data_IF_609776616801
#
_entry.id   IF_609776616801
#
_cell.length_a   1.000
_cell.length_b   1.000
_cell.length_c   1.000
_cell.angle_alpha   90.00
_cell.angle_beta   90.00
_cell.angle_gamma   90.00
#
_symmetry.space_group_name_H-M   'P 1'
#
loop_
_entity.id
_entity.type
_entity.pdbx_description
1 polymer ?
#
# COMPACT_ATOMS: atom_id res chain seq x y z
N UNK A 1 13.65 -4.95 -12.08
CA UNK A 1 14.27 -4.36 -12.19
C UNK A 1 15.74 -4.39 -11.64
N UNK A 2 16.24 -4.39 -10.17
CA UNK A 2 16.67 -5.16 -9.32
C UNK A 2 17.42 -6.61 -9.40
N UNK A 3 17.00 -7.19 -9.72
CA UNK A 3 17.46 -8.92 -9.53
C UNK A 3 18.71 -9.14 -10.00
N UNK A 4 19.61 -8.32 -10.27
CA UNK A 4 20.88 -8.98 -10.23
C UNK A 4 21.85 -7.81 -10.05
N UNK A 5 20.76 -6.78 -8.29
CA UNK A 5 21.82 -5.94 -7.99
C UNK A 5 22.47 -6.73 -6.53
N UNK A 6 23.96 -6.43 -6.92
CA UNK A 6 24.84 -7.26 -5.99
C UNK A 6 24.87 -6.66 -4.36
N UNK A 7 24.26 -5.59 -4.17
CA UNK A 7 24.61 -4.70 -2.77
C UNK A 7 23.40 -5.39 -2.29
N UNK A 8 23.85 -5.76 -0.36
CA UNK A 8 23.21 -6.08 0.25
C UNK A 8 22.63 -5.06 1.03
N UNK A 9 21.11 -4.71 1.42
CA UNK A 9 20.68 -3.78 2.32
C UNK A 9 19.92 -4.53 3.54
N UNK A 10 20.52 -4.17 4.57
CA UNK A 10 19.57 -4.68 5.86
C UNK A 10 17.96 -4.12 5.84
N UNK A 11 17.57 -5.11 6.27
CA UNK A 11 15.86 -4.46 6.55
C UNK A 11 15.90 -5.08 8.07
N UNK A 12 14.66 -4.15 8.56
CA UNK A 12 13.57 -4.25 9.84
C UNK A 12 12.23 -4.27 9.72
N UNK A 13 11.09 -5.56 10.02
CA UNK A 13 10.36 -5.10 9.96
C UNK A 13 9.96 -4.77 11.67
N UNK A 14 9.77 -2.95 11.93
CA UNK A 14 9.22 -2.70 13.18
C UNK A 14 8.01 -2.65 13.95
N UNK A 15 7.90 -3.73 14.74
CA UNK A 15 6.37 -4.27 15.41
C UNK A 15 6.78 -3.53 16.91
N UNK A 16 5.88 -3.15 17.18
CA UNK A 16 5.70 -2.20 18.73
C UNK A 16 5.43 -3.79 19.82
N UNK A 17 5.38 -4.72 19.68
CA UNK A 17 5.86 -6.14 20.39
C UNK A 17 7.59 -6.65 19.80
N UNK A 18 7.68 -6.85 18.69
CA UNK A 18 8.88 -7.81 18.32
C UNK A 18 9.59 -6.55 16.72
N UNK A 19 10.84 -6.26 16.85
CA UNK A 19 11.90 -6.25 15.71
C UNK A 19 11.89 -7.73 14.84
N UNK A 20 11.69 -7.15 13.29
CA UNK A 20 12.26 -8.84 12.54
C UNK A 20 13.21 -8.17 11.42
N UNK A 21 14.43 -8.55 11.84
CA UNK A 21 15.57 -8.71 11.39
C UNK A 21 15.85 -9.21 9.70
N UNK A 22 16.28 -8.47 8.78
CA UNK A 22 16.68 -9.87 7.65
C UNK A 22 17.93 -8.61 6.71
N UNK A 23 17.73 -9.56 5.52
CA UNK A 23 18.96 -8.24 4.63
C UNK A 23 18.09 -9.19 3.06
N UNK A 24 18.32 -7.91 2.01
CA UNK A 24 17.74 -8.31 1.00
C UNK A 24 18.58 -7.83 0.04
N UNK A 25 19.10 -8.54 -1.00
CA UNK A 25 20.26 -8.75 -2.16
C UNK A 25 19.31 -9.07 -3.33
N UNK A 26 19.24 -8.58 -4.60
CA UNK A 26 18.62 -8.61 -5.87
C UNK A 26 17.14 -9.01 -5.91
N UNK A 27 15.96 -8.02 -5.16
CA UNK A 27 14.53 -8.36 -4.69
C UNK A 27 14.61 -9.38 -3.94
N UNK A 28 15.72 -10.45 -3.23
CA UNK A 28 15.14 -11.45 -2.48
C UNK A 28 15.87 -10.99 -1.32
N UNK A 29 15.11 -11.71 0.00
CA UNK A 29 15.51 -12.06 1.49
C UNK A 29 16.29 -12.90 1.13
N UNK A 30 17.54 -12.59 1.64
CA UNK A 30 19.28 -13.87 1.83
C UNK A 30 19.55 -14.02 3.05
N UNK A 31 18.87 -13.65 4.31
CA UNK A 31 18.77 -14.39 5.30
C UNK A 31 17.40 -14.01 6.28
N UNK A 32 17.16 -15.93 6.69
CA UNK A 32 16.33 -16.26 7.14
C UNK A 32 15.83 -14.67 8.30
N UNK A 33 14.80 -14.78 8.72
CA UNK A 33 14.16 -14.09 9.70
C UNK A 33 14.37 -13.50 10.92
N UNK A 34 14.95 -12.81 12.05
CA UNK A 34 15.48 -12.82 13.18
C UNK A 34 14.82 -12.20 13.91
N UNK A 35 14.28 -12.32 15.09
CA UNK A 35 13.37 -11.65 15.70
C UNK A 35 13.99 -11.39 17.34
N UNK A 36 13.90 -9.85 17.61
CA UNK A 36 14.07 -9.60 19.21
C UNK A 36 12.91 -8.41 19.94
N UNK A 37 13.31 -8.77 21.18
CA UNK A 37 12.13 -7.71 21.40
C UNK A 37 12.27 -6.52 21.44
N UNK A 38 11.25 -6.03 21.26
CA UNK A 38 11.39 -4.08 20.19
C UNK A 38 11.47 -3.68 21.88
N UNK A 39 10.72 -4.14 22.84
CA UNK A 39 10.72 -3.14 24.17
C UNK A 39 10.89 -1.49 24.26
N UNK A 40 9.17 -1.29 23.53
CA UNK A 40 8.95 -0.08 22.65
C UNK A 40 9.05 0.96 23.95
N UNK A 41 8.51 0.43 25.24
CA UNK A 41 8.47 1.76 25.92
C UNK A 41 9.84 1.98 27.14
N UNK A 42 11.09 1.42 26.72
CA UNK A 42 12.38 1.53 27.30
C UNK A 42 13.27 1.83 26.21
N UNK A 43 13.32 3.40 25.59
CA UNK A 43 14.19 3.73 24.72
C UNK A 43 15.76 2.96 24.74
N UNK A 44 16.50 2.64 25.75
CA UNK A 44 17.53 2.84 25.81
C UNK A 44 17.79 1.01 25.25
N UNK A 45 16.99 -0.25 26.06
CA UNK A 45 16.83 -1.03 25.64
C UNK A 45 16.31 -1.20 24.08
N UNK A 46 15.39 -0.05 23.56
CA UNK A 46 14.97 -0.77 22.23
C UNK A 46 16.34 -0.45 21.30
N UNK A 47 16.85 0.52 21.45
CA UNK A 47 18.25 0.71 21.14
C UNK A 47 19.41 -0.12 20.79
N UNK A 48 19.65 -0.54 22.03
CA UNK A 48 20.08 -1.64 22.29
C UNK A 48 19.93 -3.04 21.49
N UNK A 49 18.56 -3.39 21.56
CA UNK A 49 17.75 -4.75 20.29
C UNK A 49 17.42 -4.75 19.01
N UNK A 50 17.89 -2.67 19.13
CA UNK A 50 18.32 -2.86 17.31
C UNK A 50 19.29 -2.90 16.95
N UNK A 51 20.53 -2.38 17.36
CA UNK A 51 21.70 -2.47 16.94
C UNK A 51 22.23 -4.42 17.37
N UNK A 52 21.81 -4.66 18.67
CA UNK A 52 21.72 -6.28 18.66
C UNK A 52 21.48 -7.27 17.33
N UNK A 53 20.08 -6.57 17.01
CA UNK A 53 19.34 -7.32 15.44
C UNK A 53 19.87 -7.32 14.39
N UNK A 54 20.91 -5.73 14.13
CA UNK A 54 21.33 -5.66 12.58
C UNK A 54 22.56 -6.11 12.52
N UNK A 55 23.41 -6.21 14.26
CA UNK A 55 24.74 -7.08 14.35
C UNK A 55 24.37 -8.67 13.78
N UNK A 56 23.70 -9.62 14.65
CA UNK A 56 23.46 -10.55 14.31
C UNK A 56 23.02 -10.46 12.82
N UNK A 57 22.27 -10.12 12.15
CA UNK A 57 22.27 -10.70 10.89
C UNK A 57 23.70 -10.20 9.94
N UNK A 58 24.20 -9.43 10.21
CA UNK A 58 25.69 -8.50 9.64
C UNK A 58 26.73 -10.12 9.82
N UNK A 59 26.48 -10.79 10.76
CA UNK A 59 27.40 -11.67 11.00
C UNK A 59 27.07 -12.76 10.42
N UNK A 60 26.01 -12.98 9.57
CA UNK A 60 25.14 -14.00 8.55
C UNK A 60 26.02 -14.03 7.75
N UNK A 61 26.36 -12.42 7.12
CA UNK A 61 26.41 -12.01 5.70
C UNK A 61 27.79 -12.11 5.08
N UNK A 62 28.16 -12.36 4.19
CA UNK A 62 29.49 -13.44 3.53
C UNK A 62 29.82 -12.28 2.39
N UNK A 63 29.20 -10.74 2.20
CA UNK A 63 29.49 -9.55 1.84
C UNK A 63 28.71 -8.27 2.65
N UNK A 64 29.35 -7.30 3.00
CA UNK A 64 29.29 -6.05 3.71
C UNK A 64 27.97 -5.66 3.38
N UNK A 65 26.83 -4.83 4.41
CA UNK A 65 25.58 -4.07 3.80
C UNK A 65 25.99 -2.63 3.08
N UNK A 66 25.22 -2.21 2.43
CA UNK A 66 25.62 -1.35 1.67
C UNK A 66 24.20 0.32 2.41
N UNK A 67 23.79 0.24 2.88
CA UNK A 67 22.54 0.74 3.44
C UNK A 67 21.64 -0.52 4.42
N UNK A 68 20.87 0.35 5.46
CA UNK A 68 19.73 0.31 6.15
C UNK A 68 18.37 0.80 5.74
N UNK A 69 17.44 -0.16 5.47
CA UNK A 69 16.35 0.58 4.65
C UNK A 69 15.24 -0.07 5.73
N UNK A 70 14.01 0.59 6.00
CA UNK A 70 13.28 0.15 7.05
C UNK A 70 11.70 0.90 7.03
N UNK A 71 10.77 0.55 7.27
CA UNK A 71 9.67 0.58 7.90
C UNK A 71 9.40 1.61 9.03
N UNK A 72 8.87 2.28 9.62
CA UNK A 72 9.20 3.08 10.95
C UNK A 72 7.90 3.55 11.27
N UNK A 73 6.62 3.13 12.04
CA UNK A 73 5.47 4.07 12.07
C UNK A 73 5.58 5.36 12.29
N UNK A 74 4.56 6.21 12.02
CA UNK A 74 4.75 7.59 12.32
C UNK A 74 3.68 7.95 13.32
N UNK A 75 3.96 9.19 13.76
CA UNK A 75 3.98 10.45 12.99
C UNK A 75 5.85 10.64 12.72
N UNK A 76 6.76 11.27 11.75
CA UNK A 76 8.42 10.98 11.64
C UNK A 76 8.08 12.53 10.71
N UNK A 77 9.50 12.63 11.22
CA UNK A 77 10.76 13.76 10.44
C UNK A 77 11.11 12.27 9.24
N UNK A 78 10.56 11.55 8.70
CA UNK A 78 11.33 10.79 7.78
C UNK A 78 12.73 11.23 6.69
N UNK A 79 12.35 12.10 6.53
CA UNK A 79 13.45 13.01 5.71
C UNK A 79 14.92 12.88 6.18
N UNK A 80 15.04 13.25 7.97
CA UNK A 80 16.24 13.02 8.69
C UNK A 80 16.57 12.14 9.40
N UNK A 81 15.31 11.34 9.44
CA UNK A 81 15.47 10.25 10.39
C UNK A 81 15.05 10.18 11.58
N UNK A 82 14.27 11.46 12.29
CA UNK A 82 13.55 11.37 13.37
C UNK A 82 12.22 11.32 13.53
N UNK A 83 12.11 9.92 15.20
CA UNK A 83 10.56 9.90 14.85
C UNK A 83 10.45 10.11 16.30
N UNK A 84 9.18 10.26 16.34
CA UNK A 84 8.40 11.33 17.03
C UNK A 84 7.12 11.41 17.17
N UNK A 85 5.94 11.92 18.19
CA UNK A 85 5.15 12.66 18.40
C UNK A 85 4.22 11.11 19.38
N UNK A 86 2.63 11.24 19.22
CA UNK A 86 2.25 10.32 19.64
C UNK A 86 2.30 8.85 19.04
N UNK A 87 3.13 8.26 19.52
CA UNK A 87 3.40 6.71 18.92
C UNK A 87 2.79 5.64 20.04
N UNK A 88 1.55 4.93 19.82
CA UNK A 88 0.75 4.19 20.43
C UNK A 88 1.94 3.02 21.08
N UNK A 89 2.27 2.56 20.07
CA UNK A 89 3.31 1.13 20.05
C UNK A 89 5.07 1.53 20.17
N UNK A 90 5.59 2.66 20.14
CA UNK A 90 6.30 3.24 20.79
C UNK A 90 6.60 4.68 21.60
N UNK A 91 5.93 4.21 22.92
CA UNK A 91 5.75 5.41 23.95
C UNK A 91 7.13 6.43 24.16
N UNK A 92 8.73 5.51 24.48
CA UNK A 92 9.82 6.23 24.47
C UNK A 92 10.13 6.98 23.28
N UNK A 93 9.90 7.18 21.88
CA UNK A 93 9.82 7.83 20.96
C UNK A 93 9.24 9.16 20.87
N UNK A 94 8.03 9.44 21.72
CA UNK A 94 7.60 10.41 21.81
C UNK A 94 8.20 11.50 21.78
N UNK A 95 9.00 11.88 22.22
CA UNK A 95 10.00 13.72 22.76
C UNK A 95 10.74 13.54 21.53
N UNK A 96 11.15 12.69 20.55
CA UNK A 96 11.99 12.62 19.12
C UNK A 96 13.57 11.97 19.43
N UNK A 97 13.54 10.98 18.37
CA UNK A 97 14.61 10.25 18.47
C UNK A 97 15.30 10.15 16.74
N UNK A 98 16.62 10.51 17.26
CA UNK A 98 17.14 10.45 16.01
C UNK A 98 17.29 9.28 14.93
N UNK A 99 16.72 8.76 15.47
CA UNK A 99 16.91 6.64 14.85
C UNK A 99 17.49 6.59 13.54
N UNK A 100 17.31 7.53 12.29
CA UNK A 100 18.36 7.64 11.27
C UNK A 100 19.57 7.69 11.72
N UNK A 101 20.19 8.81 12.43
CA UNK A 101 21.43 9.75 12.60
C UNK A 101 21.85 8.60 13.55
N UNK A 102 21.43 8.08 14.16
CA UNK A 102 22.02 7.43 15.22
C UNK A 102 22.36 5.77 14.93
N UNK A 103 21.14 4.94 14.09
CA UNK A 103 22.10 4.12 13.19
C UNK A 103 23.11 4.40 12.21
N UNK A 104 23.24 5.30 11.53
CA UNK A 104 23.86 5.90 10.31
C UNK A 104 25.63 5.77 11.31
N UNK A 105 25.70 6.90 12.35
CA UNK A 105 26.62 6.98 13.15
C UNK A 105 27.31 5.77 13.33
N UNK A 106 26.45 4.34 13.78
CA UNK A 106 26.96 3.50 14.51
C UNK A 106 27.43 2.79 13.39
N UNK A 107 26.98 2.37 12.19
CA UNK A 107 27.02 1.55 11.11
C UNK A 107 27.63 2.50 10.31
N UNK A 108 28.06 3.45 10.17
CA UNK A 108 28.73 4.55 9.32
C UNK A 108 28.46 4.00 7.44
N UNK A 109 27.21 3.39 7.32
CA UNK A 109 26.09 3.38 5.60
C UNK A 109 25.08 4.03 6.12
N UNK A 110 24.31 4.18 5.17
CA UNK A 110 22.97 5.22 5.09
C UNK A 110 22.03 4.38 5.56
N UNK A 111 21.24 5.01 5.70
CA UNK A 111 19.77 5.01 6.62
C UNK A 111 18.77 5.34 6.29
N UNK A 112 17.26 4.81 5.71
CA UNK A 112 16.45 5.24 4.80
C UNK A 112 15.57 4.35 5.73
N UNK A 113 14.59 5.34 6.40
CA UNK A 113 13.60 5.47 7.31
C UNK A 113 12.43 5.78 6.23
N UNK A 114 10.75 5.19 6.41
CA UNK A 114 9.85 5.57 5.76
C UNK A 114 8.83 5.42 6.54
N UNK A 115 7.42 5.83 5.83
CA UNK A 115 6.42 5.58 6.37
C UNK A 115 5.95 4.03 5.68
N UNK A 116 5.17 3.08 6.22
CA UNK A 116 4.80 1.44 5.99
C UNK A 116 3.82 1.73 4.38
N UNK A 117 3.37 2.78 4.82
CA UNK A 117 2.24 2.75 3.39
C UNK A 117 3.27 3.63 2.09
N UNK A 118 3.94 4.44 2.30
CA UNK A 118 4.98 4.83 1.66
C UNK A 118 5.71 3.83 1.03
N UNK A 119 6.57 2.98 1.51
CA UNK A 119 7.20 1.95 1.40
C UNK A 119 6.77 1.12 0.57
N UNK A 120 5.47 0.53 0.99
CA UNK A 120 4.67 -0.55 0.15
C UNK A 120 4.23 0.36 -1.20
N UNK A 121 4.41 1.05 -1.45
CA UNK A 121 3.72 2.12 -2.65
C UNK A 121 4.68 1.85 -3.41
N UNK A 122 6.16 2.31 -2.64
CA UNK A 122 7.10 2.62 -3.47
C UNK A 122 7.98 1.06 -4.05
N UNK A 123 8.18 -0.10 -2.86
CA UNK A 123 8.33 -0.67 -3.59
C UNK A 123 7.88 -1.96 -4.98
N UNK A 124 6.13 -1.55 -4.69
CA UNK A 124 5.39 -2.08 -5.94
C UNK A 124 5.64 -0.97 -6.83
N UNK A 125 5.97 -0.03 -7.23
CA UNK A 125 6.82 0.67 -8.40
C UNK A 125 8.01 0.47 -8.92
N UNK A 126 8.69 -0.32 -7.92
CA UNK A 126 10.35 -0.34 -7.81
C UNK A 126 10.29 -1.77 -8.59
N UNK A 127 9.87 -2.38 -8.26
CA UNK A 127 9.45 -4.05 -8.29
C UNK A 127 8.74 -4.88 -8.42
N UNK A 128 7.32 -4.86 -8.20
CA UNK A 128 6.25 -5.60 -8.10
C UNK A 128 5.15 -5.14 -9.45
N UNK A 129 4.20 -4.32 -9.00
CA UNK A 129 2.94 -4.32 -9.85
C UNK A 129 3.66 -3.42 -11.02
N UNK A 130 4.06 -2.33 -10.72
CA UNK A 130 4.35 -1.00 -11.79
C UNK A 130 5.26 -1.83 -13.00
N UNK A 131 6.29 -2.28 -12.55
CA UNK A 131 7.06 -3.07 -13.67
C UNK A 131 6.38 -3.81 -14.19
N UNK A 132 5.59 -5.50 -13.63
CA UNK A 132 4.73 -6.11 -13.83
C UNK A 132 3.98 -6.01 -15.23
N UNK A 133 3.28 -4.63 -14.66
CA UNK A 133 2.07 -4.52 -15.42
C UNK A 133 2.64 -3.89 -16.80
N UNK A 134 3.76 -2.88 -16.63
CA UNK A 134 4.10 -2.12 -18.19
C UNK A 134 4.91 -3.48 -18.98
N UNK A 135 5.49 -4.88 -18.25
CA UNK A 135 6.16 -5.94 -18.92
C UNK A 135 4.99 -6.67 -19.89
N UNK A 136 3.67 -6.85 -19.09
CA UNK A 136 2.33 -7.67 -19.82
C UNK A 136 1.74 -6.34 -21.03
N UNK A 137 1.70 -5.34 -21.03
CA UNK A 137 1.26 -4.59 -21.49
C UNK A 137 2.25 -4.60 -22.81
N UNK A 138 3.54 -4.38 -22.72
CA UNK A 138 4.73 -4.52 -23.67
C UNK A 138 4.63 -5.58 -24.82
N UNK A 139 4.09 -6.90 -23.76
CA UNK A 139 4.11 -8.43 -24.47
C UNK A 139 2.58 -8.34 -25.47
N UNK A 140 2.04 -7.48 -25.09
CA UNK A 140 0.39 -7.31 -25.55
C UNK A 140 0.41 -6.28 -26.88
N UNK A 141 1.69 -5.88 -27.39
CA UNK A 141 1.62 -5.41 -28.20
C UNK A 141 1.35 -3.74 -28.27
N UNK A 142 0.88 -3.15 -26.48
CA UNK A 142 0.86 -2.09 -25.97
C UNK A 142 1.80 -0.94 -25.54
N UNK A 143 1.95 -0.30 -26.17
CA UNK A 143 2.83 0.95 -26.36
C UNK A 143 2.50 1.85 -24.76
N UNK A 144 1.47 1.32 -24.43
CA UNK A 144 1.27 2.54 -22.93
C UNK A 144 2.20 1.96 -21.97
N UNK A 145 2.84 3.03 -20.91
CA UNK A 145 3.50 2.99 -19.90
C UNK A 145 3.02 3.50 -18.81
N UNK A 146 3.01 2.92 -17.48
CA UNK A 146 2.71 3.94 -16.55
C UNK A 146 3.97 3.67 -15.73
N UNK A 147 3.56 5.12 -15.14
CA UNK A 147 4.81 5.41 -14.12
C UNK A 147 4.18 6.10 -12.49
N UNK A 148 3.07 5.77 -12.43
CA UNK A 148 2.36 6.78 -11.75
C UNK A 148 1.46 5.32 -10.88
N UNK A 149 1.37 5.35 -9.35
CA UNK A 149 0.92 4.45 -8.18
C UNK A 149 0.50 4.90 -7.80
N UNK A 150 -0.76 4.83 -6.91
CA UNK A 150 -1.33 4.76 -6.12
C UNK A 150 -1.29 3.33 -4.78
N UNK A 151 -0.39 2.98 -4.20
CA UNK A 151 -0.23 1.92 -3.15
C UNK A 151 -1.37 1.95 -1.93
N UNK A 152 -2.20 0.96 -1.50
CA UNK A 152 -3.55 0.83 -0.33
C UNK A 152 -2.95 -0.05 0.38
N UNK A 153 -2.45 0.09 1.66
CA UNK A 153 -2.58 -0.86 2.55
C UNK A 153 -3.69 -1.00 3.19
N UNK A 154 -4.15 -2.08 3.35
CA UNK A 154 -5.65 -3.09 3.80
C UNK A 154 -5.57 -3.12 5.60
N UNK A 155 -5.49 -2.98 6.40
CA UNK A 155 -4.82 -3.32 7.97
C UNK A 155 -5.58 -2.83 9.02
N UNK A 156 -4.80 -2.97 10.15
CA UNK A 156 -5.51 -2.13 11.61
C UNK A 156 -5.73 -0.59 11.26
N UNK A 157 -5.02 -0.20 10.32
CA UNK A 157 -5.76 1.38 9.62
C UNK A 157 -5.86 1.32 7.77
N UNK A 158 -5.41 2.35 7.22
CA UNK A 158 -5.93 2.96 5.86
C UNK A 158 -4.95 3.57 5.46
N UNK A 159 -3.36 2.62 5.12
CA UNK A 159 -2.36 3.22 4.60
C UNK A 159 -2.12 3.25 3.16
N UNK A 160 -1.90 4.29 2.66
CA UNK A 160 -1.28 4.71 1.15
C UNK A 160 -0.06 5.27 1.40
N UNK A 161 0.46 5.35 0.03
CA UNK A 161 1.80 5.55 -0.78
C UNK A 161 1.39 6.40 -1.99
N UNK A 162 2.37 7.33 -2.69
CA UNK A 162 2.16 7.88 -3.71
C UNK A 162 3.14 7.28 -4.53
N UNK A 163 3.19 7.44 -5.86
CA UNK A 163 4.06 7.26 -6.59
C UNK A 163 3.99 8.09 -8.04
N UNK A 164 4.48 9.43 -8.26
CA UNK A 164 4.56 9.99 -9.61
C UNK A 164 6.19 9.83 -10.10
N UNK A 165 5.73 9.45 -11.59
CA UNK A 165 7.41 9.67 -12.35
C UNK A 165 7.90 8.51 -11.73
N UNK A 166 7.57 7.29 -11.50
CA UNK A 166 8.76 6.79 -10.36
C UNK A 166 9.16 6.99 -9.63
N UNK A 167 8.97 7.94 -9.00
CA UNK A 167 9.62 8.73 -7.42
C UNK A 167 8.45 8.54 -6.43
N UNK A 168 8.64 8.36 -5.30
CA UNK A 168 7.96 8.74 -4.01
C UNK A 168 7.78 10.08 -3.61
N UNK A 169 5.96 10.11 -3.77
CA UNK A 169 5.59 11.48 -3.13
C UNK A 169 5.49 11.62 -1.74
N UNK A 170 6.71 12.20 -0.97
CA UNK A 170 6.74 12.50 0.64
C UNK A 170 5.79 13.52 0.99
N UNK A 171 5.87 14.92 -0.17
CA UNK A 171 5.47 16.02 0.06
C UNK A 171 6.60 17.13 0.98
N UNK A 172 6.13 18.21 1.05
CA UNK A 172 7.15 19.25 1.77
C UNK A 172 7.02 18.68 3.22
N UNK A 173 5.83 18.32 3.99
CA UNK A 173 5.50 18.01 5.29
C UNK A 173 5.69 16.51 5.67
N UNK A 174 6.22 15.76 4.57
CA UNK A 174 5.72 14.37 5.00
C UNK A 174 4.38 13.77 5.02
N UNK A 175 3.45 14.53 4.66
CA UNK A 175 1.99 13.57 4.57
C UNK A 175 1.76 13.17 2.98
N UNK A 176 2.54 13.19 2.07
CA UNK A 176 1.92 12.92 0.82
C UNK A 176 1.68 11.34 0.91
N UNK A 177 0.00 11.17 0.63
CA UNK A 177 -0.20 9.98 0.33
C UNK A 177 -1.27 9.74 2.05
N UNK A 178 -1.14 10.43 2.98
CA UNK A 178 -2.34 10.19 3.47
C UNK A 178 -3.97 10.32 3.44
N UNK A 179 -4.30 9.08 2.79
CA UNK A 179 -5.78 8.85 2.32
C UNK A 179 -6.67 8.55 3.37
N UNK A 180 -6.13 7.97 4.66
CA UNK A 180 -6.60 7.88 5.79
C UNK A 180 -7.63 8.74 6.41
N UNK A 181 -7.04 10.61 6.27
CA UNK A 181 -7.80 11.59 6.60
C UNK A 181 -8.62 11.81 5.67
N UNK A 182 -8.86 11.43 4.61
CA UNK A 182 -10.06 11.99 3.89
C UNK A 182 -11.44 11.60 4.29
N UNK A 183 -12.42 12.13 3.85
CA UNK A 183 -13.31 12.57 3.99
C UNK A 183 -14.81 10.88 3.81
N UNK A 184 -15.24 10.16 4.83
CA UNK A 184 -15.91 9.18 4.95
C UNK A 184 -17.12 9.42 4.28
N UNK A 185 -17.29 8.88 3.24
CA UNK A 185 -18.27 9.07 2.26
C UNK A 185 -20.01 8.60 3.14
N UNK A 186 -20.06 7.68 3.83
CA UNK A 186 -21.41 7.15 5.00
C UNK A 186 -21.44 8.15 5.79
N UNK A 187 -20.14 8.71 6.41
CA UNK A 187 -20.23 9.40 8.05
C UNK A 187 -19.43 10.26 7.64
N UNK A 188 -19.75 12.10 7.07
CA UNK A 188 -19.24 13.17 6.62
C UNK A 188 -18.30 13.26 7.21
N UNK A 189 -18.53 13.20 9.15
CA UNK A 189 -17.78 14.45 10.01
C UNK A 189 -16.81 13.05 10.79
N UNK A 190 -16.24 11.85 10.00
CA UNK A 190 -15.19 10.69 10.21
C UNK A 190 -14.29 10.77 9.35
N UNK A 191 -13.19 10.27 9.46
CA UNK A 191 -12.20 10.12 8.53
C UNK A 191 -12.48 8.31 7.83
N UNK A 192 -12.23 8.52 7.08
CA UNK A 192 -11.88 7.41 5.74
C UNK A 192 -11.90 6.21 7.06
N UNK A 193 -10.87 5.92 7.18
CA UNK A 193 -10.11 4.90 8.00
C UNK A 193 -11.18 4.59 9.12
N UNK A 194 -12.21 5.25 9.86
CA UNK A 194 -13.14 4.10 10.48
C UNK A 194 -14.18 3.51 9.76
N UNK A 195 -14.08 3.67 8.23
CA UNK A 195 -14.89 2.89 7.66
C UNK A 195 -13.71 1.84 6.91
N UNK A 196 -12.52 1.75 6.87
CA UNK A 196 -11.64 1.17 5.87
C UNK A 196 -10.63 0.65 6.89
N UNK A 197 -11.07 -0.36 7.97
CA UNK A 197 -10.02 -1.04 8.91
C UNK A 197 -10.58 -2.00 9.28
N UNK A 198 -9.55 -2.95 10.24
CA UNK A 198 -10.11 -3.91 10.99
C UNK A 198 -11.12 -3.62 11.74
N UNK A 199 -11.23 -2.34 12.58
CA UNK A 199 -12.26 -2.02 13.28
C UNK A 199 -13.24 -2.25 12.62
N UNK A 200 -13.31 -1.30 11.36
CA UNK A 200 -14.15 -1.54 10.37
C UNK A 200 -15.27 -2.58 9.89
N UNK A 201 -14.69 -3.43 9.75
CA UNK A 201 -14.95 -5.09 9.33
C UNK A 201 -15.94 -5.70 10.36
N UNK A 202 -14.78 -5.56 11.73
CA UNK A 202 -15.60 -5.97 13.13
C UNK A 202 -16.82 -5.25 13.13
N UNK A 203 -16.63 -3.97 13.62
CA UNK A 203 -18.41 -3.58 13.58
C UNK A 203 -19.25 -3.48 12.78
N UNK A 204 -18.73 -3.45 11.34
CA UNK A 204 -19.99 -3.87 10.43
C UNK A 204 -20.87 -4.99 10.44
N UNK A 205 -19.91 -6.11 10.36
CA UNK A 205 -20.49 -7.41 11.32
C UNK A 205 -21.17 -7.91 12.14
N UNK A 206 -20.88 -6.63 13.65
CA UNK A 206 -21.59 -7.43 14.58
C UNK A 206 -22.81 -6.32 14.79
N UNK A 207 -22.96 -5.06 13.86
CA UNK A 207 -24.14 -4.15 13.80
C UNK A 207 -24.88 -5.01 12.73
N UNK A 208 -24.59 -5.95 11.77
CA UNK A 208 -25.45 -6.78 10.59
C UNK A 208 -26.03 -7.93 11.24
N UNK A 209 -25.05 -8.71 11.82
CA UNK A 209 -24.97 -10.10 12.58
C UNK A 209 -25.95 -10.22 13.73
N UNK A 210 -25.84 -8.80 14.26
CA UNK A 210 -26.59 -8.88 16.35
C UNK A 210 -25.42 -9.60 16.88
N UNK A 211 -24.37 -9.90 16.70
CA UNK A 211 -23.07 -10.61 17.34
C UNK A 211 -22.66 -9.66 17.78
N UNK A 212 -22.39 -9.80 19.57
CA UNK A 212 -21.88 -8.97 20.39
C UNK A 212 -20.32 -9.20 20.56
N UNK A 213 -19.93 -10.45 20.28
CA UNK A 213 -18.70 -10.77 20.35
C UNK A 213 -17.71 -10.20 19.99
N UNK A 214 -16.49 -9.60 20.41
CA UNK A 214 -15.63 -8.77 20.30
C UNK A 214 -14.45 -9.54 20.29
N UNK A 215 -14.33 -10.57 20.41
CA UNK A 215 -13.24 -11.72 20.57
C UNK A 215 -13.09 -12.15 18.61
N UNK A 216 -14.17 -12.11 17.70
CA UNK A 216 -13.91 -12.32 16.77
C UNK A 216 -12.82 -11.46 15.77
N UNK A 217 -11.78 -12.01 14.86
CA UNK A 217 -10.92 -11.56 14.49
C UNK A 217 -11.37 -11.48 13.01
N UNK A 218 -10.98 -10.57 12.00
CA UNK A 218 -11.08 -10.06 10.69
C UNK A 218 -11.21 -11.86 10.08
N UNK A 219 -9.53 -12.46 10.48
CA UNK A 219 -9.71 -13.96 9.92
C UNK A 219 -10.94 -14.39 10.12
N UNK A 220 -11.46 -14.67 11.22
CA UNK A 220 -13.09 -15.17 12.27
C UNK A 220 -14.07 -14.69 10.87
N UNK A 221 -14.29 -13.65 10.68
CA UNK A 221 -15.55 -13.09 9.69
C UNK A 221 -15.24 -13.17 8.40
N UNK A 222 -14.22 -13.29 7.56
CA UNK A 222 -13.60 -13.90 6.39
C UNK A 222 -13.81 -15.30 6.71
N UNK A 223 -13.50 -16.76 7.83
CA UNK A 223 -14.38 -17.71 7.81
C UNK A 223 -15.61 -17.99 8.02
N UNK A 224 -16.14 -17.26 8.03
CA UNK A 224 -17.79 -16.93 7.96
C UNK A 224 -17.89 -16.76 7.01
N UNK A 225 -17.05 -15.74 6.06
CA UNK A 225 -17.67 -15.56 4.66
C UNK A 225 -17.91 -16.38 3.59
N UNK A 226 -16.42 -17.29 4.01
CA UNK A 226 -16.05 -18.68 2.93
C UNK A 226 -17.44 -19.29 3.67
N UNK A 227 -17.76 -19.93 4.58
CA UNK A 227 -18.86 -20.71 5.19
C UNK A 227 -17.76 -21.80 5.70
N UNK A 228 -16.50 -21.43 6.04
CA UNK A 228 -15.73 -22.33 7.08
C UNK A 228 -16.27 -22.55 8.61
N UNK A 229 -16.73 -21.01 9.27
CA UNK A 229 -16.89 -21.02 10.88
C UNK A 229 -18.14 -20.73 10.86
N UNK A 230 -18.39 -21.33 11.48
CA UNK A 230 -20.09 -21.13 12.01
C UNK A 230 -20.65 -19.28 12.36
N UNK A 231 -21.79 -18.79 11.37
CA UNK A 231 -22.41 -17.09 11.71
C UNK A 231 -22.84 -17.06 10.85
N UNK A 232 -23.07 -15.84 10.29
CA UNK A 232 -23.88 -14.66 9.83
C UNK A 232 -23.18 -14.77 8.16
N UNK A 233 -23.12 -15.48 7.58
CA UNK A 233 -22.51 -15.21 6.35
C UNK A 233 -22.28 -13.82 5.57
N UNK A 234 -23.62 -13.34 5.26
CA UNK A 234 -24.13 -12.40 4.67
C UNK A 234 -23.92 -11.26 5.11
N UNK A 235 -23.99 -11.24 6.88
CA UNK A 235 -22.96 -9.90 7.44
C UNK A 235 -21.91 -10.02 7.25
N UNK A 236 -21.05 -10.91 7.22
CA UNK A 236 -19.39 -11.39 6.63
C UNK A 236 -19.16 -11.31 5.67
N UNK A 237 -19.90 -11.14 4.63
CA UNK A 237 -19.30 -10.59 3.10
C UNK A 237 -19.91 -8.91 3.26
N UNK A 238 -21.12 -8.94 3.84
CA UNK A 238 -21.50 -7.54 3.34
C UNK A 238 -20.56 -6.38 4.28
N UNK A 239 -20.13 -6.90 5.43
CA UNK A 239 -18.85 -6.00 5.93
C UNK A 239 -17.34 -5.66 5.28
N UNK A 240 -17.54 -6.90 4.57
CA UNK A 240 -15.60 -6.44 3.62
C UNK A 240 -16.42 -5.90 2.24
N UNK A 241 -17.82 -6.05 1.91
CA UNK A 241 -17.95 -5.03 0.74
C UNK A 241 -18.14 -3.59 1.21
N UNK A 242 -19.05 -4.04 2.49
CA UNK A 242 -18.87 -1.65 2.79
C UNK A 242 -17.47 -0.96 2.73
N UNK A 243 -16.43 -2.28 3.44
CA UNK A 243 -15.32 -1.53 3.25
C UNK A 243 -14.53 -0.96 2.37
N UNK A 244 -15.12 -2.03 0.93
CA UNK A 244 -14.26 -2.03 0.13
C UNK A 244 -15.22 -0.51 -1.08
N UNK A 245 -16.18 -0.42 -0.08
CA UNK A 245 -17.30 0.99 -1.20
C UNK A 245 -16.55 2.35 -0.40
N UNK A 246 -16.21 2.27 0.60
CA UNK A 246 -15.58 3.37 1.30
C UNK A 246 -14.28 3.46 0.77
N UNK A 247 -13.20 2.74 0.51
CA UNK A 247 -11.96 2.48 0.54
C UNK A 247 -12.01 2.98 -1.15
N UNK A 248 -13.39 2.20 -2.09
CA UNK A 248 -13.53 2.97 -3.38
C UNK A 248 -13.38 4.61 -3.71
N UNK A 249 -13.96 4.81 -2.69
CA UNK A 249 -14.50 6.23 -2.78
C UNK A 249 -13.12 7.54 -2.29
N UNK A 250 -12.58 7.12 -1.28
CA UNK A 250 -11.12 7.41 -1.04
C UNK A 250 -10.36 7.81 -2.09
N UNK A 251 -10.35 6.32 -2.87
CA UNK A 251 -9.76 6.24 -3.89
C UNK A 251 -9.73 7.05 -5.40
N UNK A 252 -10.87 6.80 -5.15
CA UNK A 252 -11.21 8.12 -6.65
C UNK A 252 -11.04 9.41 -6.29
N UNK A 253 -11.35 9.83 -4.72
CA UNK A 253 -10.91 11.19 -4.76
C UNK A 253 -9.31 11.34 -5.42
N UNK A 254 -8.56 10.33 -4.75
CA UNK A 254 -6.41 9.96 -4.84
C UNK A 254 -6.67 10.42 -6.07
N UNK A 255 -7.50 9.49 -6.92
CA UNK A 255 -7.10 9.05 -8.32
C UNK A 255 -7.37 10.14 -9.29
N UNK A 256 -8.36 11.02 -9.09
CA UNK A 256 -8.37 12.36 -10.00
C UNK A 256 -6.98 13.32 -10.07
N UNK A 257 -5.65 12.74 -9.00
CA UNK A 257 -4.63 13.56 -8.78
C UNK A 257 -3.86 12.59 -8.96
N UNK A 258 -3.59 11.67 -8.90
CA UNK A 258 -2.52 10.72 -9.15
C UNK A 258 -2.44 9.88 -10.73
N UNK A 259 -3.73 10.07 -10.98
CA UNK A 259 -3.90 9.35 -12.60
C UNK A 259 -2.64 8.19 -12.74
N UNK A 260 -3.11 7.04 -11.92
CA UNK A 260 -2.26 5.88 -11.72
C UNK A 260 -2.68 4.74 -11.80
N UNK A 261 -1.21 3.49 -11.49
CA UNK A 261 -2.30 1.71 -11.11
C UNK A 261 -2.96 2.22 -9.77
N UNK A 262 -3.70 1.61 -9.00
CA UNK A 262 -3.72 1.33 -8.13
C UNK A 262 -3.51 -0.23 -7.74
N UNK A 263 -2.91 -0.39 -5.97
CA UNK A 263 -2.12 -1.33 -6.11
C UNK A 263 -2.75 -1.97 -4.24
N UNK A 264 -3.43 -2.76 -4.23
CA UNK A 264 -4.42 -3.17 -2.92
C UNK A 264 -3.36 -4.13 -1.85
N UNK A 265 -2.61 -3.88 -1.10
CA UNK A 265 -2.05 -4.66 -0.34
C UNK A 265 -2.86 -4.72 1.34
N UNK A 266 -1.62 -5.16 2.17
CA UNK A 266 -2.06 -5.44 4.27
C UNK A 266 -2.95 -6.59 4.07
N UNK A 267 -3.01 -6.64 5.46
CA UNK A 267 -3.42 -8.28 5.45
C UNK A 267 -4.70 -8.37 5.65
N UNK A 268 -5.80 -7.38 5.02
CA UNK A 268 -7.53 -7.88 4.94
C UNK A 268 -7.23 -7.88 3.19
N UNK A 269 -6.35 -7.94 2.04
CA UNK A 269 -5.99 -8.24 1.22
C UNK A 269 -6.21 -9.89 0.76
N UNK A 270 -6.22 -10.52 1.87
CA UNK A 270 -6.69 -11.65 1.48
C UNK A 270 -7.78 -12.17 1.58
N UNK A 271 -8.97 -10.87 1.75
CA UNK A 271 -10.78 -11.12 1.60
C UNK A 271 -10.87 -10.03 0.38
N UNK A 272 -9.82 -9.93 -0.88
CA UNK A 272 -10.25 -9.23 -2.26
C UNK A 272 -11.04 -9.44 -2.19
N UNK A 273 -11.83 -11.00 -2.60
CA UNK A 273 -12.91 -11.65 -3.45
C UNK A 273 -14.41 -10.59 -2.74
N UNK A 274 -14.41 -10.02 -1.52
CA UNK A 274 -15.28 -9.53 -0.98
C UNK A 274 -15.26 -7.83 -1.09
N UNK A 275 -14.21 -7.70 -0.94
CA UNK A 275 -13.39 -6.16 -0.74
C UNK A 275 -13.77 -5.39 -2.74
N UNK A 276 -12.78 -6.09 -3.19
CA UNK A 276 -12.67 -5.31 -4.91
C UNK A 276 -14.36 -5.36 -5.54
N UNK A 277 -15.05 -6.01 -5.73
CA UNK A 277 -16.42 -6.07 -6.34
C UNK A 277 -17.00 -4.60 -6.43
N UNK A 278 -17.20 -4.25 -4.37
CA UNK A 278 -17.76 -3.10 -4.34
C UNK A 278 -16.84 -1.41 -4.62
N UNK A 279 -15.16 -2.04 -3.94
CA UNK A 279 -14.50 -0.77 -4.27
C UNK A 279 -14.40 -0.46 -5.52
N UNK A 280 -14.41 -1.64 -7.03
CA UNK A 280 -14.38 -1.06 -8.45
C UNK A 280 -16.18 -0.64 -9.14
N UNK A 281 -17.17 -1.30 -8.18
CA UNK A 281 -18.25 -0.43 -8.60
C UNK A 281 -18.45 0.90 -8.04
N UNK A 282 -17.74 1.21 -6.64
CA UNK A 282 -17.33 2.50 -6.69
C UNK A 282 -16.57 3.58 -7.43
N UNK A 283 -15.38 2.74 -7.86
CA UNK A 283 -14.63 3.67 -8.50
C UNK A 283 -15.19 3.92 -10.06
N UNK A 284 -16.21 2.94 -10.43
CA UNK A 284 -16.89 3.12 -11.93
C UNK A 284 -18.23 4.04 -11.77
N UNK A 285 -18.75 4.29 -10.18
CA UNK A 285 -19.95 5.21 -9.89
C UNK A 285 -19.65 6.58 -10.43
N UNK A 286 -20.76 7.45 -10.50
CA UNK A 286 -21.08 8.52 -10.99
C UNK A 286 -21.13 9.82 -9.66
N UNK A 287 -21.06 11.08 -10.23
CA UNK A 287 -21.43 12.11 -9.76
C UNK A 287 -22.24 13.20 -10.31
N UNK A 288 -23.20 13.68 -9.86
CA UNK A 288 -24.10 14.61 -10.13
C UNK A 288 -23.75 16.14 -10.27
N UNK A 289 -24.44 16.77 -11.14
CA UNK A 289 -24.56 17.90 -11.20
C UNK A 289 -25.78 18.50 -10.73
N UNK A 290 -25.72 19.82 -10.12
CA UNK A 290 -27.41 20.51 -10.02
C UNK A 290 -28.28 20.78 -11.41
N UNK A 291 -27.92 20.83 -12.46
CA UNK A 291 -28.09 20.66 -13.67
C UNK A 291 -28.64 19.61 -13.83
N UNK A 292 -28.65 18.14 -13.19
CA UNK A 292 -29.11 16.82 -13.40
C UNK A 292 -27.99 15.97 -14.09
N UNK A 293 -26.58 16.47 -14.66
CA UNK A 293 -26.50 15.97 -15.55
C UNK A 293 -24.88 14.99 -14.71
N UNK A 294 -25.04 13.64 -15.14
CA UNK A 294 -23.88 12.94 -13.94
C UNK A 294 -22.21 12.44 -15.34
N UNK A 295 -21.48 12.92 -14.00
CA UNK A 295 -20.06 12.18 -14.30
C UNK A 295 -19.32 11.25 -13.63
N UNK A 296 -18.60 10.33 -14.76
CA UNK A 296 -18.10 9.07 -13.91
C UNK A 296 -16.91 10.01 -12.80
N UNK A 297 -17.18 8.83 -11.12
CA UNK A 297 -16.22 9.42 -10.55
C UNK A 297 -14.68 10.07 -10.75
N UNK A 298 -14.38 9.07 -11.79
CA UNK A 298 -12.87 9.05 -12.27
C UNK A 298 -12.92 9.18 -13.81
N UNK A 299 -12.56 9.68 -14.55
CA UNK A 299 -12.45 10.24 -16.23
C UNK A 299 -11.61 8.67 -17.04
N UNK A 300 -11.00 7.73 -16.13
CA UNK A 300 -10.42 6.96 -16.54
C UNK A 300 -11.41 5.61 -16.04
N UNK A 301 -11.07 4.50 -17.49
CA UNK A 301 -11.81 3.48 -17.40
C UNK A 301 -11.26 2.30 -16.48
N UNK A 302 -12.28 2.00 -15.15
CA UNK A 302 -11.36 1.04 -14.38
C UNK A 302 -11.58 -0.61 -14.49
N UNK A 303 -9.94 -0.94 -14.88
CA UNK A 303 -10.20 -2.60 -14.95
C UNK A 303 -9.99 -3.33 -13.48
N UNK A 304 -10.84 -4.41 -13.56
CA UNK A 304 -10.15 -5.39 -12.36
C UNK A 304 -9.54 -6.37 -12.77
N UNK A 305 -7.71 -6.18 -12.15
CA UNK A 305 -6.80 -6.63 -12.93
C UNK A 305 -7.10 -8.23 -12.68
N UNK A 306 -7.70 -8.71 -11.08
CA UNK A 306 -7.91 -10.04 -10.75
C UNK A 306 -8.83 -10.87 -11.84
N UNK A 307 -9.10 -10.22 -12.75
CA UNK A 307 -10.95 -11.02 -13.31
C UNK A 307 -9.98 -11.26 -14.83
N UNK A 308 -9.68 -12.12 -15.69
CA UNK A 308 -9.35 -12.40 -16.97
C UNK A 308 -9.36 -11.55 -17.83
N UNK A 309 -10.82 -11.69 -17.82
CA UNK A 309 -11.39 -10.69 -19.09
C UNK A 309 -10.99 -9.14 -19.16
N UNK A 310 -11.47 -8.59 -17.79
CA UNK A 310 -10.94 -7.07 -17.62
C UNK A 310 -9.62 -7.10 -18.06
N UNK A 311 -9.06 -7.58 -17.64
CA UNK A 311 -7.31 -7.71 -17.52
C UNK A 311 -6.90 -7.82 -19.18
N UNK A 312 -7.47 -8.83 -19.77
CA UNK A 312 -6.88 -8.77 -21.56
C UNK A 312 -7.47 -7.63 -22.33
N UNK A 313 -8.52 -7.01 -21.58
CA UNK A 313 -9.04 -5.94 -22.39
C UNK A 313 -8.43 -4.69 -21.49
N UNK A 314 -8.13 -4.65 -20.50
CA UNK A 314 -6.93 -3.38 -19.95
C UNK A 314 -5.36 -3.61 -21.03
N UNK A 315 -5.38 -4.75 -21.16
CA UNK A 315 -3.93 -5.37 -22.08
C UNK A 315 -3.84 -5.02 -23.51
N UNK A 316 -5.33 -5.33 -23.91
CA UNK A 316 -4.90 -5.10 -25.78
C UNK A 316 -5.00 -3.28 -26.21
N UNK A 317 -3.95 -3.58 -27.11
CA UNK A 317 -3.55 -1.90 -27.91
C UNK A 317 -5.19 -1.30 -27.95
N UNK A 318 -4.93 -0.01 -27.89
CA UNK A 318 -5.93 0.51 -28.03
C UNK A 318 -5.04 1.94 -28.91
N UNK A 319 -4.21 2.11 -29.66
CA UNK A 319 -3.67 3.42 -30.11
C UNK A 319 -4.30 3.36 -31.59
N UNK A 320 -4.33 4.91 -32.08
CA UNK A 320 -5.16 5.22 -32.92
C UNK A 320 -4.33 6.22 -33.70
N UNK A 321 -4.39 6.90 -35.03
CA UNK A 321 -3.62 7.54 -35.56
C UNK A 321 -4.81 8.61 -36.36
N UNK A 322 -4.01 9.89 -36.18
CA UNK A 322 -5.11 10.68 -36.70
C UNK A 322 -4.43 11.78 -37.45
N UNK A 323 -4.94 12.32 -39.17
CA UNK A 323 -4.07 12.84 -39.32
C UNK A 323 -3.76 14.29 -38.96
N UNK A 324 -2.65 15.35 -39.17
CA UNK A 324 -2.65 16.98 -39.25
C UNK A 324 -3.72 17.15 -39.77
N UNK A 325 -4.24 18.32 -39.58
CA UNK A 325 -5.31 19.47 -40.72
C UNK A 325 -4.80 19.67 -41.82
N UNK A 326 -5.14 19.03 -43.13
CA UNK A 326 -4.26 19.83 -44.48
C UNK A 326 -3.11 19.22 -44.59
N UNK A 327 -3.08 18.05 -44.16
CA UNK A 327 -1.82 17.46 -44.48
C UNK A 327 -2.12 16.00 -44.77
N UNK A 328 -1.27 14.98 -45.28
CA UNK A 328 -1.16 13.33 -45.23
C UNK A 328 -0.10 12.83 -43.77
N UNK A 329 0.34 13.84 -43.24
CA UNK A 329 1.08 13.27 -41.70
C UNK A 329 -0.24 12.56 -40.99
N UNK A 330 -0.06 11.78 -40.10
CA UNK A 330 -0.39 10.95 -39.07
C UNK A 330 0.59 10.90 -37.96
N UNK A 331 -0.48 11.33 -36.67
CA UNK A 331 0.30 11.52 -35.36
C UNK A 331 -0.32 10.15 -34.56
N UNK A 332 0.03 9.33 -33.81
CA UNK A 332 -0.43 8.77 -32.24
C UNK A 332 -1.70 9.47 -31.41
N UNK A 333 -2.49 9.03 -31.47
CA UNK A 333 -3.66 9.51 -30.48
C UNK A 333 -4.47 8.64 -30.03
N UNK A 334 -3.59 8.31 -28.06
CA UNK A 334 -4.23 7.40 -27.23
C UNK A 334 -5.54 8.26 -26.83
N UNK A 335 -6.70 7.38 -27.50
CA UNK A 335 -7.87 8.07 -26.64
C UNK A 335 -8.93 7.55 -25.74
N UNK A 336 -7.72 6.36 -25.30
CA UNK A 336 -8.60 5.47 -24.12
C UNK A 336 -7.72 5.80 -23.02
N UNK A 337 -8.47 6.09 -22.07
CA UNK A 337 -7.93 6.17 -20.27
C UNK A 337 -8.08 5.05 -19.54
N UNK A 338 -7.18 4.85 -19.08
CA UNK A 338 -7.29 3.22 -18.38
C UNK A 338 -6.56 3.12 -17.17
N UNK A 339 -7.37 2.65 -16.28
CA UNK A 339 -6.30 2.06 -15.04
C UNK A 339 -7.08 0.97 -14.74
N UNK A 340 -5.66 -0.04 -14.04
CA UNK A 340 -6.21 -1.20 -13.33
C UNK A 340 -5.80 -1.34 -11.60
N UNK A 341 -6.98 -1.73 -11.09
CA UNK A 341 -6.82 -2.54 -9.77
C UNK A 341 -6.90 -3.66 -9.25
N UNK A 342 -5.47 -3.72 -8.86
CA UNK A 342 -4.79 -5.27 -8.71
C UNK A 342 -4.32 -5.28 -7.18
N UNK A 343 -4.19 -6.37 -6.46
CA UNK A 343 -3.62 -6.84 -5.40
C UNK A 343 -2.14 -7.01 -5.82
N UNK A 344 -1.73 -6.71 -4.58
CA UNK A 344 -0.30 -6.82 -4.48
C UNK A 344 -0.16 -8.30 -4.17
N UNK A 345 0.96 -9.35 -5.27
CA UNK A 345 1.48 -10.69 -5.11
C UNK A 345 2.48 -10.63 -4.37
N UNK A 346 3.35 -9.88 -4.03
CA UNK A 346 4.47 -9.78 -2.54
C UNK A 346 3.95 -10.09 -1.20
N UNK A 347 2.85 -9.36 -1.01
CA UNK A 347 1.79 -9.26 0.01
C UNK A 347 2.61 -8.16 0.87
N UNK A 348 2.59 -7.69 1.99
CA UNK A 348 3.39 -6.95 2.83
C UNK A 348 4.62 -7.44 2.87
N UNK A 349 5.20 -8.07 2.48
CA UNK A 349 7.13 -8.11 2.26
C UNK A 349 7.18 -6.94 1.10
N UNK A 350 6.66 -7.03 0.45
CA UNK A 350 6.88 -5.40 -0.45
C UNK A 350 7.50 -4.49 0.17
N UNK A 351 7.02 -3.88 1.42
CA UNK A 351 7.62 -2.92 2.29
C UNK A 351 8.70 -2.88 2.83
N UNK A 352 9.43 -3.97 2.69
CA UNK A 352 10.55 -4.70 3.18
C UNK A 352 11.89 -3.95 2.16
N UNK A 353 11.28 -3.96 1.28
CA UNK A 353 12.94 -3.41 -0.31
C UNK A 353 12.76 -1.96 -0.49
#
# INVERSE_FOLDING_TARGET
MYEHDKRVVLTLDAGGTNFVFSAIQGNSQIIAPISFPSVSDNLDKCLANLLTGFDTVMKKLETLPVAISFAFPGPADYRNGVIGGNLPNFPSFRNGVALGPFLQHHYGIPVFIENDGNLFAYGEALSGALPMVNQQLSISGNTREYKNLLGITLGTGFGAGVVINNCLLNGDNGCGGDTWLMRNKKYPNMIAEESVSIRAVKRVYAELSGVKDKSLTPKDIFDIAEGIKEGDRQAAVASFGEMGEMAGSAIASALNIVDGLVVIGGGLAGASRYILPALIAELRSSVSMFSGDTFPCVQMDVYNWEDEVERKDFLAPCDREVYIPGTEIKVPYNYSKRIAVLCSREGTSCSIM
#
